data_IF_178328686222
#
_entry.id   IF_178328686222
#
_cell.length_a   1.000
_cell.length_b   1.000
_cell.length_c   1.000
_cell.angle_alpha   90.00
_cell.angle_beta   90.00
_cell.angle_gamma   90.00
#
_symmetry.space_group_name_H-M   'P 1'
#
loop_
_entity.id
_entity.type
_entity.pdbx_description
1 polymer ?
#
# COMPACT_ATOMS: atom_id res chain seq x y z
N UNK A 1 2.49 -5.14 -8.37
CA UNK A 1 3.20 -5.13 -6.95
C UNK A 1 1.88 -6.24 -6.15
N UNK A 2 2.39 -7.13 -5.04
CA UNK A 2 1.30 -8.12 -4.40
C UNK A 2 1.63 -7.49 -3.46
N UNK A 3 0.78 -7.65 -2.45
CA UNK A 3 0.38 -7.74 -0.90
C UNK A 3 1.45 -7.49 -0.13
N UNK A 4 2.18 -8.44 -0.53
CA UNK A 4 3.44 -8.57 0.33
C UNK A 4 4.80 -7.91 0.30
N UNK A 5 4.96 -7.08 -1.02
CA UNK A 5 5.36 -6.20 -1.47
C UNK A 5 5.13 -5.32 -1.27
N UNK A 6 3.77 -4.93 -0.70
CA UNK A 6 3.02 -3.37 -0.08
C UNK A 6 3.65 -3.57 1.41
N UNK A 7 3.40 -4.63 1.95
CA UNK A 7 4.18 -4.29 3.33
C UNK A 7 5.42 -4.32 3.64
N UNK A 8 6.55 -4.89 2.99
CA UNK A 8 7.74 -5.03 2.92
C UNK A 8 8.19 -3.19 2.62
N UNK A 9 7.48 -2.75 1.51
CA UNK A 9 8.25 -1.49 1.37
C UNK A 9 7.59 -0.20 2.57
N UNK A 10 6.37 -0.39 3.12
CA UNK A 10 5.79 0.38 4.06
C UNK A 10 6.41 0.01 5.49
N UNK A 11 6.81 -1.24 6.05
CA UNK A 11 7.65 -1.42 6.80
C UNK A 11 9.23 -0.82 6.56
N UNK A 12 9.84 -0.61 5.94
CA UNK A 12 11.28 0.15 5.44
C UNK A 12 11.02 1.38 5.36
N UNK A 13 9.71 2.14 5.33
CA UNK A 13 9.53 3.52 5.62
C UNK A 13 9.18 3.12 7.56
N UNK A 14 9.29 2.71 7.90
CA UNK A 14 8.98 2.54 9.05
C UNK A 14 7.66 3.25 9.76
N UNK A 15 6.87 3.47 8.42
CA UNK A 15 4.98 3.71 8.69
C UNK A 15 4.05 2.97 9.19
N UNK A 16 2.77 3.35 9.89
CA UNK A 16 1.76 2.31 10.76
C UNK A 16 0.77 2.24 9.31
N UNK A 17 -0.15 1.10 9.23
CA UNK A 17 -0.78 1.02 7.93
C UNK A 17 -1.65 2.29 8.00
N UNK A 18 -2.01 3.11 9.04
CA UNK A 18 -2.99 4.20 9.37
C UNK A 18 -2.53 4.98 8.42
N UNK A 19 -0.96 5.55 8.74
CA UNK A 19 -0.33 6.92 7.68
C UNK A 19 -0.03 6.32 5.95
N UNK A 20 -0.47 5.21 5.98
CA UNK A 20 -0.12 4.46 4.30
C UNK A 20 -1.84 4.95 4.05
N UNK A 21 -2.91 4.86 4.63
CA UNK A 21 -4.07 4.83 4.60
C UNK A 21 -4.38 6.35 4.29
N UNK A 22 -4.25 7.13 4.90
CA UNK A 22 -3.95 8.83 4.89
C UNK A 22 -3.60 9.08 3.90
N UNK A 23 -2.30 8.86 3.47
CA UNK A 23 -1.73 9.21 2.30
C UNK A 23 -2.50 8.65 1.17
N UNK A 24 -2.94 7.69 1.03
CA UNK A 24 -3.53 7.15 0.37
C UNK A 24 -4.95 7.36 -0.34
N UNK A 25 -5.61 8.06 1.20
CA UNK A 25 -7.14 8.49 1.16
C UNK A 25 -7.81 7.03 1.22
N UNK A 26 -7.63 6.16 1.33
CA UNK A 26 -8.57 5.10 1.66
C UNK A 26 -8.43 4.51 3.37
N UNK A 27 -9.22 3.61 3.80
CA UNK A 27 -9.47 2.72 5.01
C UNK A 27 -8.18 2.00 5.41
N UNK A 28 -8.10 2.21 6.39
CA UNK A 28 -7.07 1.33 7.28
C UNK A 28 -7.27 -0.23 6.45
N UNK A 29 -8.34 -0.54 6.99
CA UNK A 29 -9.02 -1.91 6.62
C UNK A 29 -8.52 -2.33 4.55
N UNK A 30 -8.93 -1.19 4.23
CA UNK A 30 -8.04 -1.51 2.68
C UNK A 30 -7.01 -1.37 2.70
N UNK A 31 -5.71 -1.30 3.29
CA UNK A 31 -4.15 -1.02 3.28
C UNK A 31 -4.23 -2.65 3.86
N UNK A 32 -5.11 -3.16 5.51
CA UNK A 32 -4.75 -4.46 5.51
C UNK A 32 -4.94 -5.69 5.00
N UNK A 33 -5.95 -5.10 4.05
CA UNK A 33 -6.82 -6.18 3.10
C UNK A 33 -6.05 -6.16 2.01
N UNK A 34 -5.09 -5.52 1.51
CA UNK A 34 -3.85 -5.61 0.43
C UNK A 34 -2.78 -6.16 0.82
N UNK A 35 -2.11 -6.02 2.29
CA UNK A 35 -0.95 -6.29 2.93
C UNK A 35 -1.24 -7.95 3.22
N UNK A 36 -2.41 -8.54 3.05
CA UNK A 36 -2.66 -10.20 3.20
C UNK A 36 -3.24 -10.67 2.53
N UNK A 37 -3.17 -10.19 1.30
CA UNK A 37 -2.85 -10.46 -0.26
C UNK A 37 -5.26 -10.76 -0.20
N UNK A 38 -5.69 -10.37 0.68
CA UNK A 38 -7.03 -10.53 1.09
C UNK A 38 -8.06 -9.89 -0.54
N UNK A 39 -7.51 -8.88 -0.67
CA UNK A 39 -7.71 -7.90 -1.98
C UNK A 39 -6.57 -7.79 -2.86
N UNK A 40 -6.43 -7.20 -3.90
CA UNK A 40 -5.58 -6.28 -4.89
C UNK A 40 -5.90 -5.26 -5.03
N UNK A 41 -5.24 -4.12 -4.88
CA UNK A 41 -5.45 -2.51 -5.72
C UNK A 41 -5.85 -2.93 -6.67
N UNK A 42 -7.78 -1.95 -7.00
CA UNK A 42 -8.61 -2.35 -7.43
C UNK A 42 -8.40 -1.98 -9.01
N UNK A 43 -7.52 -1.19 -8.90
CA UNK A 43 -6.70 -0.44 -10.64
C UNK A 43 -5.57 -0.11 -10.65
N UNK A 44 -5.23 0.06 -11.78
CA UNK A 44 -4.07 1.08 -12.32
C UNK A 44 -3.08 1.72 -11.87
N UNK A 45 -4.10 2.73 -11.42
CA UNK A 45 -4.35 4.02 -10.88
C UNK A 45 -3.63 3.76 -9.49
N UNK A 46 -4.46 3.29 -8.70
CA UNK A 46 -4.14 2.73 -6.77
C UNK A 46 -3.09 2.26 -7.04
N UNK A 47 -2.03 1.33 -8.25
CA UNK A 47 -0.88 0.42 -8.37
C UNK A 47 0.16 1.49 -8.34
N UNK A 48 -0.45 2.63 -9.19
CA UNK A 48 0.94 3.80 -8.93
C UNK A 48 1.00 4.69 -8.14
N UNK A 49 0.11 4.70 -7.60
CA UNK A 49 -0.55 5.92 -6.52
C UNK A 49 0.46 5.50 -5.43
N UNK A 50 0.06 4.08 -4.71
CA UNK A 50 0.65 3.20 -3.77
C UNK A 50 2.47 3.40 -3.84
N UNK A 51 3.07 2.66 -5.30
CA UNK A 51 4.32 2.88 -5.61
C UNK A 51 4.71 4.32 -5.22
N UNK A 52 4.20 5.46 -5.87
CA UNK A 52 4.47 6.87 -5.87
C UNK A 52 4.94 6.60 -3.76
N UNK A 53 3.41 6.56 -3.46
CA UNK A 53 3.70 6.95 -1.82
C UNK A 53 4.95 6.14 -0.95
N UNK A 54 4.79 4.90 -1.68
CA UNK A 54 6.01 3.98 -1.41
C UNK A 54 7.48 4.47 -1.68
N UNK A 55 7.69 4.85 -2.40
CA UNK A 55 8.60 5.87 -3.05
C UNK A 55 9.85 4.69 -3.52
N UNK A 56 8.84 4.03 -4.17
CA UNK A 56 9.43 2.27 -4.96
C UNK A 56 9.62 2.96 -6.69
N UNK A 57 11.10 2.80 -6.78
CA UNK A 57 11.88 3.05 -7.96
C UNK A 57 11.53 1.64 -9.12
N UNK A 58 11.45 2.45 -10.18
CA UNK A 58 10.94 1.64 -11.30
C UNK A 58 12.14 0.65 -11.61
#
# INVERSE_FOLDING_TARGET
MTGAQIKQARRALKIPRVELAKRLGVSFDTVASWENDRRRPCCEYMRREIARVLKLKR
#
